data_IF_571767932051
#
_entry.id   IF_571767932051
#
_cell.length_a   1.000
_cell.length_b   1.000
_cell.length_c   1.000
_cell.angle_alpha   90.00
_cell.angle_beta   90.00
_cell.angle_gamma   90.00
#
_symmetry.space_group_name_H-M   'P 1'
#
loop_
_entity.id
_entity.type
_entity.pdbx_description
1 polymer ?
#
# COMPACT_ATOMS: atom_id res chain seq x y z
N UNK A 1 -8.93 4.40 12.70
CA UNK A 1 -9.82 2.95 12.87
C UNK A 1 -8.74 2.69 14.66
N UNK A 2 -9.26 2.65 15.40
CA UNK A 2 -8.51 2.47 16.59
C UNK A 2 -8.38 0.79 16.88
N UNK A 3 -7.58 0.22 17.08
CA UNK A 3 -7.69 -1.51 17.24
C UNK A 3 -7.86 -1.76 15.56
N UNK A 4 -8.03 -3.34 16.00
CA UNK A 4 -8.27 -4.40 14.78
C UNK A 4 -6.99 -4.82 13.81
N UNK A 5 -7.49 -5.91 13.12
CA UNK A 5 -6.38 -6.75 12.40
C UNK A 5 -6.81 -5.94 10.52
N UNK A 6 -6.06 -6.28 9.59
CA UNK A 6 -6.31 -5.30 8.73
C UNK A 6 -5.56 -6.62 7.44
N UNK A 7 -6.02 -7.12 6.96
CA UNK A 7 -6.23 -7.92 5.91
C UNK A 7 -5.69 -7.16 4.24
N UNK A 8 -4.86 -6.74 3.33
CA UNK A 8 -4.98 -6.25 2.40
C UNK A 8 -4.96 -7.44 1.65
N UNK A 9 -5.51 -7.52 0.64
CA UNK A 9 -5.19 -8.78 -0.57
C UNK A 9 -4.51 -7.99 -2.06
N UNK A 10 -3.22 -7.74 -2.52
CA UNK A 10 -3.06 -7.09 -3.36
C UNK A 10 -1.73 -6.29 -3.07
N UNK A 11 -0.71 -6.35 -3.25
CA UNK A 11 0.20 -5.30 -3.04
C UNK A 11 0.86 -4.35 -3.90
N UNK A 12 -0.44 -3.56 -4.93
CA UNK A 12 -0.31 -2.66 -5.83
C UNK A 12 0.00 -1.36 -5.23
N UNK A 13 -0.19 -0.46 -6.16
CA UNK A 13 -0.21 1.52 -5.79
C UNK A 13 -1.05 1.42 -4.47
N UNK A 14 -2.54 0.94 -4.99
CA UNK A 14 -3.98 1.11 -4.44
C UNK A 14 -3.78 0.33 -2.53
N UNK A 15 -3.41 -0.96 -3.16
CA UNK A 15 -3.22 -1.65 -1.66
C UNK A 15 -2.54 -1.28 -0.41
N UNK A 16 -0.53 -0.77 -1.12
CA UNK A 16 -0.33 -0.53 0.06
C UNK A 16 -0.49 1.11 0.65
N UNK A 17 -1.03 1.85 -0.38
CA UNK A 17 -1.73 3.02 -0.15
C UNK A 17 -2.49 2.85 1.06
N UNK A 18 -4.03 1.80 1.00
CA UNK A 18 -4.84 1.06 1.87
C UNK A 18 -4.06 0.58 3.47
N UNK A 19 -2.82 0.05 3.16
CA UNK A 19 -2.28 -0.44 4.39
C UNK A 19 -1.65 0.27 4.94
N UNK A 20 -0.74 1.57 4.52
CA UNK A 20 -0.16 2.67 5.00
C UNK A 20 -1.36 3.81 5.32
N UNK A 21 -2.67 3.91 5.02
CA UNK A 21 -3.61 4.28 5.80
C UNK A 21 -4.04 3.63 6.98
N UNK A 22 -4.35 2.53 7.07
CA UNK A 22 -5.10 1.66 7.56
C UNK A 22 -3.79 1.54 9.60
N UNK A 23 -2.24 1.73 9.28
CA UNK A 23 -1.42 1.39 9.78
C UNK A 23 -1.51 3.10 10.45
N UNK A 24 -1.56 3.97 10.11
CA UNK A 24 -1.28 5.30 10.49
C UNK A 24 -2.75 6.12 11.01
N UNK A 25 -3.96 5.16 10.56
CA UNK A 25 -5.24 5.62 11.45
C UNK A 25 -5.36 4.38 12.50
N UNK A 26 -4.44 3.57 13.01
CA UNK A 26 -4.17 2.90 14.62
C UNK A 26 -4.14 1.95 14.31
N UNK A 27 -4.31 0.61 13.07
CA UNK A 27 -4.96 -0.59 13.03
C UNK A 27 -3.85 -1.27 14.11
N UNK A 28 -4.03 -2.12 14.52
CA UNK A 28 -3.06 -2.84 15.09
C UNK A 28 -1.67 -3.94 14.64
N UNK A 29 -3.03 -4.21 13.20
CA UNK A 29 -1.66 -5.13 12.64
C UNK A 29 -2.60 -5.08 11.11
N UNK A 30 -1.42 -5.16 10.64
CA UNK A 30 -1.66 -5.14 8.79
C UNK A 30 -1.41 -5.99 8.03
N UNK A 31 -1.65 -6.78 7.56
CA UNK A 31 -0.69 -7.49 6.35
C UNK A 31 -1.25 -7.46 5.11
N UNK A 32 -0.55 -7.45 4.39
CA UNK A 32 -0.90 -7.41 2.74
C UNK A 32 -0.37 -8.55 1.90
N UNK A 33 -1.46 -9.28 1.60
CA UNK A 33 -1.35 -10.37 0.80
C UNK A 33 -0.76 -10.35 -0.59
N UNK A 34 0.43 -10.68 -1.51
CA UNK A 34 1.04 -10.20 -2.62
C UNK A 34 1.67 -11.59 -3.21
N UNK A 35 0.72 -11.95 -4.63
CA UNK A 35 0.90 -12.78 -5.38
C UNK A 35 2.45 -12.61 -5.85
N UNK A 36 2.98 -11.84 -6.40
CA UNK A 36 4.30 -11.48 -6.94
C UNK A 36 5.54 -11.20 -5.93
N UNK A 37 6.35 -11.71 -5.89
CA UNK A 37 8.02 -10.86 -5.52
C UNK A 37 8.44 -9.79 -6.04
N UNK A 38 9.23 -9.13 -5.15
CA UNK A 38 10.30 -8.33 -5.60
C UNK A 38 9.19 -6.71 -6.12
N UNK A 39 9.74 -5.78 -6.65
CA UNK A 39 9.08 -4.39 -6.62
C UNK A 39 8.58 -4.07 -8.03
N UNK A 40 8.11 -3.04 -8.30
CA UNK A 40 7.16 -3.17 -9.41
C UNK A 40 8.13 -2.58 -10.23
N UNK A 41 9.77 -2.14 -9.34
CA UNK A 41 10.47 -0.92 -10.08
C UNK A 41 11.48 -2.26 -10.78
N UNK A 42 11.13 -3.12 -10.28
CA UNK A 42 12.69 -4.40 -10.98
C UNK A 42 11.79 -4.75 -12.32
N UNK A 43 10.67 -4.56 -12.61
CA UNK A 43 9.85 -5.08 -13.90
C UNK A 43 10.44 -3.97 -14.70
N UNK A 44 10.40 -3.15 -14.61
CA UNK A 44 10.98 -1.56 -15.45
C UNK A 44 9.52 -0.78 -15.60
N UNK A 45 9.22 -0.79 -14.56
CA UNK A 45 7.76 0.09 -14.66
C UNK A 45 8.05 0.95 -13.93
N UNK A 46 8.00 2.73 -14.67
CA UNK A 46 7.89 4.30 -13.44
C UNK A 46 6.83 4.55 -13.37
N UNK A 47 6.54 5.21 -12.35
CA UNK A 47 5.51 5.80 -11.82
C UNK A 47 5.55 7.78 -11.47
N UNK A 48 4.57 8.40 -12.07
CA UNK A 48 4.70 9.77 -12.11
C UNK A 48 3.62 10.24 -11.03
N UNK A 49 4.02 11.13 -10.29
CA UNK A 49 3.54 11.65 -9.58
C UNK A 49 2.57 12.86 -10.37
N UNK A 50 1.52 13.07 -10.01
CA UNK A 50 1.01 14.38 -10.47
C UNK A 50 1.67 15.77 -9.53
N UNK A 51 1.95 16.30 -9.89
CA UNK A 51 2.28 17.72 -9.18
C UNK A 51 1.30 18.32 -8.37
N UNK A 52 0.53 18.92 -8.83
CA UNK A 52 -0.56 19.64 -8.04
C UNK A 52 -1.24 18.61 -7.24
N UNK A 53 -1.42 17.51 -7.31
CA UNK A 53 -1.88 16.68 -5.91
C UNK A 53 -1.11 15.84 -5.23
N UNK A 54 0.14 16.30 -5.18
CA UNK A 54 1.64 15.69 -4.16
C UNK A 54 2.21 16.62 -3.67
N UNK A 55 1.75 18.12 -4.09
CA UNK A 55 2.36 19.07 -3.41
C UNK A 55 2.14 19.61 -2.01
#
# INVERSE_FOLDING_TARGET
MRGGTVAVVGGSVAGCALASAAARAGADEVVVLERTQGRLADRGLGLCIHDGRAA
#
